data_IF_403430418009
#
_entry.id   IF_403430418009
#
_cell.length_a   1.000
_cell.length_b   1.000
_cell.length_c   1.000
_cell.angle_alpha   90.00
_cell.angle_beta   90.00
_cell.angle_gamma   90.00
#
_symmetry.space_group_name_H-M   'P 1'
#
loop_
_entity.id
_entity.type
_entity.pdbx_description
1 polymer ?
#
# COMPACT_ATOMS: atom_id res chain seq x y z
N UNK A 1 -18.41 14.47 -9.57
CA UNK A 1 -17.07 14.59 -9.44
C UNK A 1 -16.09 13.68 -8.03
N UNK A 2 -17.02 13.28 -7.45
CA UNK A 2 -16.32 12.92 -5.93
C UNK A 2 -16.00 11.70 -6.61
N UNK A 3 -17.01 10.91 -7.46
CA UNK A 3 -16.60 8.92 -8.13
C UNK A 3 -15.49 9.31 -8.86
N UNK A 4 -15.47 10.14 -10.17
CA UNK A 4 -14.09 9.85 -10.61
C UNK A 4 -12.95 10.05 -9.88
N UNK A 5 -12.93 10.83 -8.78
CA UNK A 5 -11.66 10.92 -7.44
C UNK A 5 -11.74 9.74 -6.79
N UNK A 6 -12.68 8.56 -6.35
CA UNK A 6 -12.89 7.57 -5.69
C UNK A 6 -12.22 6.59 -6.64
N UNK A 7 -12.28 6.53 -8.38
CA UNK A 7 -11.83 5.57 -9.07
C UNK A 7 -10.52 6.00 -9.42
N UNK A 8 -10.16 7.07 -9.16
CA UNK A 8 -8.75 7.56 -9.00
C UNK A 8 -7.94 6.81 -8.07
N UNK A 9 -8.56 7.48 -6.87
CA UNK A 9 -7.93 7.07 -5.67
C UNK A 9 -7.56 5.35 -5.88
N UNK A 10 -8.54 4.54 -6.29
CA UNK A 10 -8.89 2.65 -6.10
C UNK A 10 -7.47 2.43 -7.51
N UNK A 11 -7.73 2.95 -8.62
CA UNK A 11 -6.56 2.77 -9.36
C UNK A 11 -5.77 3.10 -9.66
N UNK A 12 -5.28 4.22 -9.05
CA UNK A 12 -4.14 4.60 -8.63
C UNK A 12 -2.74 3.72 -7.79
N UNK A 13 -4.09 3.03 -6.49
CA UNK A 13 -3.72 2.34 -5.65
C UNK A 13 -3.03 0.88 -6.40
N UNK A 14 -3.80 0.48 -7.38
CA UNK A 14 -3.75 -0.82 -7.58
C UNK A 14 -2.72 -0.66 -8.88
N UNK A 15 -2.09 0.77 -9.52
CA UNK A 15 -0.83 0.83 -10.21
C UNK A 15 0.21 1.09 -9.65
N UNK A 16 0.36 1.18 -8.47
CA UNK A 16 1.44 1.32 -7.80
C UNK A 16 1.89 0.15 -6.88
N UNK A 17 0.59 -0.44 -6.64
CA UNK A 17 1.21 -2.07 -6.11
C UNK A 17 1.51 -2.72 -7.18
N UNK A 18 0.93 -2.69 -8.44
CA UNK A 18 1.47 -3.37 -9.41
C UNK A 18 2.80 -3.37 -10.11
N UNK A 19 2.97 -2.05 -9.66
CA UNK A 19 4.50 -1.51 -10.01
C UNK A 19 5.57 -1.81 -9.51
N UNK A 20 5.32 -1.98 -7.99
CA UNK A 20 5.99 -2.47 -7.07
C UNK A 20 6.66 -3.72 -7.35
N UNK A 21 8.48 -3.51 -6.96
CA UNK A 21 8.61 -4.75 -7.54
C UNK A 21 8.03 -6.43 -6.33
N UNK A 22 7.65 -6.33 -5.25
CA UNK A 22 6.74 -6.97 -4.30
C UNK A 22 5.64 -7.96 -4.99
N UNK A 23 5.02 -6.95 -5.88
CA UNK A 23 3.78 -7.50 -6.29
C UNK A 23 3.83 -8.97 -7.27
N UNK A 24 4.91 -8.90 -8.01
CA UNK A 24 5.53 -10.45 -9.10
C UNK A 24 5.27 -11.35 -8.18
N UNK A 25 6.34 -11.38 -6.92
CA UNK A 25 6.19 -11.99 -5.76
C UNK A 25 5.49 -12.39 -5.08
N UNK A 26 4.35 -11.77 -4.40
CA UNK A 26 3.14 -12.38 -3.89
C UNK A 26 2.27 -12.98 -5.29
N UNK A 27 2.02 -12.60 -6.08
CA UNK A 27 1.68 -13.16 -6.85
C UNK A 27 2.19 -14.55 -7.51
N UNK A 28 3.37 -14.89 -7.47
CA UNK A 28 3.93 -15.94 -7.89
C UNK A 28 3.86 -16.91 -6.63
N UNK A 29 2.69 -16.77 -5.54
CA UNK A 29 2.27 -17.35 -4.51
C UNK A 29 0.57 -18.12 -5.18
N UNK A 30 0.00 -17.82 -6.37
CA UNK A 30 -0.88 -18.69 -7.54
C UNK A 30 -0.10 -19.71 -8.06
N UNK A 31 1.15 -19.78 -7.91
CA UNK A 31 2.02 -20.87 -8.80
C UNK A 31 2.53 -22.57 -7.73
N UNK A 32 2.74 -23.01 -8.35
CA UNK A 32 2.50 -24.61 -7.67
C UNK A 32 4.30 -24.32 -6.70
N UNK A 33 4.15 -24.82 -5.38
CA UNK A 33 4.78 -24.35 -4.23
C UNK A 33 6.30 -24.66 -4.73
N UNK A 34 6.81 -25.29 -5.97
CA UNK A 34 8.04 -26.15 -6.64
C UNK A 34 8.56 -24.54 -7.10
N UNK A 35 8.15 -24.14 -7.87
CA UNK A 35 8.82 -23.04 -8.54
C UNK A 35 9.10 -21.59 -7.71
N UNK A 36 8.90 -21.29 -6.77
CA UNK A 36 8.70 -20.37 -5.54
C UNK A 36 10.15 -21.02 -4.82
N UNK A 37 10.13 -22.35 -4.39
CA UNK A 37 11.33 -23.21 -3.90
C UNK A 37 12.47 -22.67 -4.91
N UNK A 38 12.32 -23.31 -6.26
CA UNK A 38 13.25 -23.29 -7.15
C UNK A 38 14.12 -21.35 -7.76
N UNK A 39 13.46 -20.98 -7.62
CA UNK A 39 13.77 -19.40 -7.47
C UNK A 39 14.80 -19.18 -6.25
N UNK A 40 14.61 -19.37 -5.07
CA UNK A 40 15.40 -19.70 -3.46
C UNK A 40 16.74 -20.36 -4.17
N UNK A 41 16.68 -21.56 -4.29
CA UNK A 41 17.89 -22.47 -4.68
C UNK A 41 18.43 -21.46 -5.71
N UNK A 42 18.01 -20.78 -6.85
CA UNK A 42 18.79 -20.01 -8.10
C UNK A 42 19.27 -18.77 -7.50
N UNK A 43 18.57 -18.28 -6.53
CA UNK A 43 19.37 -17.21 -5.56
C UNK A 43 20.50 -17.42 -4.54
N UNK A 44 20.65 -18.54 -3.69
CA UNK A 44 21.58 -19.66 -3.63
C UNK A 44 22.69 -19.55 -4.37
N UNK A 45 22.50 -20.24 -5.23
CA UNK A 45 23.08 -20.71 -5.93
C UNK A 45 23.85 -19.08 -7.11
N UNK A 46 23.36 -17.91 -7.05
CA UNK A 46 24.11 -16.90 -7.96
C UNK A 46 24.92 -16.57 -6.71
N UNK A 47 24.23 -16.76 -5.19
CA UNK A 47 25.15 -16.13 -4.24
C UNK A 47 26.84 -16.91 -3.85
N UNK A 48 26.74 -18.07 -3.80
CA UNK A 48 27.90 -19.45 -3.81
C UNK A 48 28.60 -19.34 -5.55
N UNK A 49 27.71 -18.97 -6.23
CA UNK A 49 28.85 -18.76 -7.66
C UNK A 49 28.94 -17.12 -7.90
N UNK A 50 29.11 -16.50 -7.35
CA UNK A 50 29.36 -14.84 -7.57
C UNK A 50 28.67 -14.55 -8.81
N UNK A 51 27.73 -14.70 -9.29
CA UNK A 51 26.93 -14.28 -10.55
C UNK A 51 25.81 -13.01 -10.13
N UNK A 52 26.24 -11.96 -11.01
CA UNK A 52 25.02 -10.85 -10.73
C UNK A 52 24.05 -10.48 -10.84
N UNK A 53 23.53 -12.10 -11.96
CA UNK A 53 22.54 -12.12 -12.60
C UNK A 53 20.86 -12.30 -11.17
N UNK A 54 20.18 -11.46 -10.90
CA UNK A 54 19.20 -12.48 -9.84
C UNK A 54 17.88 -13.01 -10.45
N UNK A 55 18.02 -13.99 -9.74
CA UNK A 55 16.64 -14.88 -10.59
C UNK A 55 15.24 -13.98 -10.02
N UNK A 56 14.24 -13.87 -11.45
CA UNK A 56 13.47 -13.75 -11.15
C UNK A 56 12.26 -14.33 -11.04
N UNK A 57 10.77 -14.28 -10.45
CA UNK A 57 9.57 -14.48 -10.03
C UNK A 57 9.23 -15.66 -11.79
N UNK A 58 9.21 -16.74 -11.80
CA UNK A 58 9.23 -17.35 -13.63
C UNK A 58 8.18 -18.42 -13.83
N UNK A 59 7.83 -18.90 -14.78
CA UNK A 59 6.37 -19.52 -15.16
C UNK A 59 6.48 -20.97 -15.74
N UNK A 60 7.56 -21.38 -15.64
CA UNK A 60 7.55 -22.91 -15.97
C UNK A 60 7.04 -24.23 -16.03
N UNK A 61 6.41 -24.31 -17.00
CA UNK A 61 5.58 -25.37 -16.95
C UNK A 61 4.06 -24.85 -16.22
N UNK A 62 3.79 -23.10 -15.83
CA UNK A 62 2.36 -22.51 -15.36
C UNK A 62 2.41 -21.82 -16.26
N UNK A 63 0.96 -20.84 -15.83
CA UNK A 63 0.24 -20.21 -16.39
C UNK A 63 0.90 -18.98 -16.37
N UNK A 64 1.19 -17.68 -17.24
CA UNK A 64 2.00 -16.91 -17.16
C UNK A 64 1.49 -15.12 -16.55
N UNK A 65 0.13 -15.70 -16.45
CA UNK A 65 -0.85 -14.24 -16.13
C UNK A 65 -0.57 -14.06 -14.63
N UNK A 66 -0.18 -14.45 -13.57
CA UNK A 66 -0.03 -14.65 -12.37
C UNK A 66 1.23 -13.16 -12.29
N UNK A 67 2.78 -13.62 -13.18
CA UNK A 67 3.09 -12.79 -13.61
C UNK A 67 3.54 -11.57 -14.63
N UNK A 68 2.31 -11.52 -14.95
CA UNK A 68 2.57 -10.28 -15.83
C UNK A 68 1.94 -9.43 -14.57
N UNK A 69 2.39 -7.98 -15.57
CA UNK A 69 1.79 -6.58 -14.67
C UNK A 69 0.60 -7.00 -13.95
N UNK A 70 0.30 -6.31 -12.72
CA UNK A 70 -0.96 -6.39 -12.14
C UNK A 70 -1.19 -6.25 -10.65
N UNK A 71 -2.13 -5.95 -10.03
CA UNK A 71 -1.59 -5.53 -8.36
C UNK A 71 -2.15 -6.81 -7.58
N UNK A 72 -1.28 -6.58 -6.14
CA UNK A 72 -1.56 -7.67 -5.09
C UNK A 72 -1.85 -7.68 -4.00
N UNK A 73 -1.11 -7.31 -2.81
CA UNK A 73 -1.83 -7.59 -1.83
C UNK A 73 -2.48 -6.44 -1.74
N UNK A 74 -1.75 -5.07 -1.30
CA UNK A 74 -2.57 -3.78 -1.29
C UNK A 74 -3.95 -3.67 -1.93
N UNK A 75 -4.03 -3.90 -3.48
CA UNK A 75 -5.32 -3.69 -3.77
C UNK A 75 -6.60 -4.58 -3.39
N UNK A 76 -5.65 -5.75 -3.06
CA UNK A 76 -6.37 -6.99 -2.07
C UNK A 76 -7.79 -6.52 -0.59
N UNK A 77 -6.40 -6.23 -0.34
CA UNK A 77 -7.06 -5.51 1.19
C UNK A 77 -7.36 -4.36 1.28
N UNK A 78 -7.47 -3.42 0.18
CA UNK A 78 -8.14 -2.18 0.08
C UNK A 78 -9.55 -3.10 -0.26
N UNK A 79 -9.77 -3.58 -1.36
CA UNK A 79 -11.21 -4.20 -1.50
C UNK A 79 -11.61 -4.98 -0.50
N UNK A 80 -11.22 -5.83 0.08
CA UNK A 80 -11.82 -6.15 1.19
C UNK A 80 -12.08 -5.66 2.15
N UNK A 81 -11.80 -4.54 2.60
CA UNK A 81 -11.62 -3.16 2.99
C UNK A 81 -13.07 -2.47 2.97
N UNK A 82 -13.16 -2.35 1.19
CA UNK A 82 -14.27 -1.91 0.77
C UNK A 82 -15.97 -2.84 1.31
N UNK A 83 -15.38 -3.94 1.18
CA UNK A 83 -16.72 -5.13 1.40
C UNK A 83 -17.19 -5.22 2.36
N UNK A 84 -16.45 -4.86 3.54
CA UNK A 84 -16.17 -4.86 4.92
C UNK A 84 -16.71 -3.21 5.59
N UNK A 85 -16.50 -2.42 5.42
CA UNK A 85 -16.48 -1.26 5.14
C UNK A 85 -17.45 -0.70 6.76
N UNK A 86 -18.51 -1.13 6.28
CA UNK A 86 -19.75 -1.06 7.36
C UNK A 86 -19.92 -1.67 8.34
N UNK A 87 -19.15 -2.75 8.41
CA UNK A 87 -19.13 -3.99 9.43
C UNK A 87 -18.25 -3.25 10.71
N UNK A 88 -18.95 -4.50 11.85
CA UNK A 88 -18.03 -3.80 13.22
C UNK A 88 -16.56 -4.63 12.78
N UNK A 89 -15.24 -3.29 12.66
CA UNK A 89 -13.92 -3.94 12.60
C UNK A 89 -13.73 -5.55 13.14
N UNK A 90 -13.51 -5.61 14.43
CA UNK A 90 -13.06 -6.48 14.93
C UNK A 90 -13.69 -7.83 14.42
N UNK A 91 -14.92 -7.46 14.06
CA UNK A 91 -16.15 -9.18 13.81
C UNK A 91 -15.24 -9.12 12.44
N UNK A 92 -15.06 -8.65 11.32
CA UNK A 92 -14.43 -8.22 10.25
C UNK A 92 -13.49 -8.95 9.99
N UNK A 93 -12.28 -8.58 11.12
CA UNK A 93 -11.09 -9.38 10.82
C UNK A 93 -11.50 -11.08 11.71
N UNK A 94 -11.88 -10.91 12.73
CA UNK A 94 -12.24 -12.32 13.25
C UNK A 94 -12.91 -13.32 12.25
N UNK A 95 -13.46 -13.11 10.99
CA UNK A 95 -13.64 -13.86 9.82
C UNK A 95 -12.29 -14.84 9.17
N UNK A 96 -11.39 -13.95 9.27
CA UNK A 96 -10.25 -13.74 8.90
C UNK A 96 -8.96 -14.73 9.83
N UNK A 97 -9.66 -15.23 11.10
CA UNK A 97 -8.52 -15.81 12.01
C UNK A 97 -8.72 -16.83 11.94
N UNK A 98 -7.88 -18.00 11.72
CA UNK A 98 -7.29 -19.24 11.70
C UNK A 98 -7.39 -19.89 10.26
N UNK A 99 -7.99 -19.04 9.22
CA UNK A 99 -7.66 -19.34 8.31
C UNK A 99 -6.17 -19.51 7.25
N UNK A 100 -6.12 -20.24 6.75
CA UNK A 100 -4.33 -20.91 6.41
C UNK A 100 -4.44 -20.12 4.91
N UNK A 101 -5.45 -20.28 4.22
CA UNK A 101 -5.71 -19.55 2.63
C UNK A 101 -5.05 -18.32 2.32
N UNK A 102 -5.06 -17.23 3.60
CA UNK A 102 -5.53 -16.15 3.69
C UNK A 102 -2.97 -15.81 3.82
N UNK A 103 -3.33 -14.37 2.93
CA UNK A 103 -2.17 -13.94 3.10
C UNK A 103 -2.10 -12.58 3.53
N UNK A 104 -1.12 -12.12 4.72
CA UNK A 104 -1.13 -10.94 5.34
C UNK A 104 0.18 -10.04 5.64
N UNK A 105 0.52 -9.52 5.81
CA UNK A 105 1.59 -8.51 6.59
C UNK A 105 1.61 -8.86 7.93
N UNK A 106 2.81 -9.10 8.24
CA UNK A 106 3.11 -9.67 10.23
C UNK A 106 1.95 -9.21 11.13
N UNK A 107 1.96 -7.82 10.94
CA UNK A 107 0.61 -6.89 11.84
C UNK A 107 -0.82 -7.41 11.89
N UNK A 108 -0.80 -8.07 10.89
CA UNK A 108 -2.12 -8.20 9.91
C UNK A 108 -2.34 -9.71 10.72
N UNK A 109 -1.35 -10.33 9.99
CA UNK A 109 -1.12 -11.99 10.25
C UNK A 109 -1.17 -12.43 12.34
N UNK A 110 -0.55 -11.55 12.86
CA UNK A 110 -0.23 -11.47 14.46
C UNK A 110 -1.89 -10.58 15.36
N UNK A 111 -2.51 -10.04 14.37
CA UNK A 111 -3.34 -9.60 15.19
C UNK A 111 -4.78 -10.39 14.65
N UNK A 112 -4.49 -11.48 13.86
CA UNK A 112 -5.68 -12.16 13.60
C UNK A 112 -5.52 -13.52 14.47
N UNK A 113 -3.92 -13.67 15.03
CA UNK A 113 -3.58 -14.71 15.72
C UNK A 113 -4.36 -14.00 17.75
N UNK A 114 -3.81 -12.73 17.76
CA UNK A 114 -4.23 -12.28 18.52
C UNK A 114 -5.65 -12.56 19.14
N UNK A 115 -6.70 -12.22 17.94
CA UNK A 115 -8.41 -11.98 18.01
C UNK A 115 -8.75 -13.35 18.04
N UNK A 116 -8.17 -15.12 17.60
CA UNK A 116 -8.18 -15.84 17.93
C UNK A 116 -8.13 -16.84 19.12
N UNK A 117 -7.35 -15.83 19.62
CA UNK A 117 -7.07 -16.05 21.37
C UNK A 117 -8.04 -14.85 21.96
N UNK A 118 -8.62 -14.24 21.62
CA UNK A 118 -10.11 -13.23 22.32
C UNK A 118 -9.19 -12.13 23.04
N UNK A 119 -8.06 -12.02 22.75
CA UNK A 119 -6.99 -10.70 22.61
C UNK A 119 -8.08 -9.59 21.87
N UNK A 120 -8.86 -8.88 22.30
CA UNK A 120 -9.28 -7.81 21.23
C UNK A 120 -9.13 -6.49 21.21
N UNK A 121 -9.37 -5.34 20.11
CA UNK A 121 -8.55 -3.85 20.08
C UNK A 121 -9.00 -3.09 21.02
N UNK A 122 -7.95 -2.20 21.23
CA UNK A 122 -7.07 -1.94 20.40
C UNK A 122 -5.74 -2.80 21.31
N UNK A 123 -5.77 -3.94 22.02
CA UNK A 123 -4.55 -5.25 22.30
C UNK A 123 -4.00 -5.71 21.39
N UNK A 124 -5.00 -6.15 20.83
CA UNK A 124 -5.29 -6.94 19.13
C UNK A 124 -3.97 -6.22 18.49
N UNK A 125 -4.19 -5.38 18.05
CA UNK A 125 -2.64 -4.45 17.28
C UNK A 125 -2.01 -3.78 17.55
N UNK A 126 -2.10 -3.73 19.07
CA UNK A 126 -0.36 -3.07 19.79
C UNK A 126 0.52 -4.39 20.14
N UNK A 127 -0.26 -5.41 20.59
CA UNK A 127 0.41 -6.33 21.05
C UNK A 127 1.03 -7.52 20.26
N UNK A 128 1.91 -6.76 19.02
CA UNK A 128 2.02 -7.49 18.07
C UNK A 128 3.27 -6.69 17.34
N UNK A 129 4.93 -7.35 17.24
CA UNK A 129 5.73 -6.68 16.76
C UNK A 129 6.24 -5.98 15.49
N UNK A 130 5.61 -6.14 14.71
CA UNK A 130 4.67 -5.12 13.62
C UNK A 130 3.62 -3.74 13.65
N UNK A 131 3.47 -3.39 14.90
CA UNK A 131 1.88 -2.96 14.94
C UNK A 131 2.29 -1.60 14.33
N UNK A 132 3.40 -1.12 14.10
CA UNK A 132 4.09 0.20 13.70
C UNK A 132 4.05 0.22 12.05
N UNK A 133 3.48 -0.91 11.23
CA UNK A 133 3.43 -1.20 9.62
C UNK A 133 2.64 -0.47 9.23
N UNK A 134 2.60 -0.14 7.97
CA UNK A 134 1.32 0.54 6.91
C UNK A 134 0.21 -0.35 6.54
N UNK A 135 0.09 -1.55 7.13
CA UNK A 135 -1.38 -2.34 6.46
C UNK A 135 -2.50 -1.16 6.51
N UNK A 136 -2.38 -0.33 7.73
CA UNK A 136 -3.89 0.08 8.28
C UNK A 136 -3.59 1.27 6.95
N UNK A 137 -2.43 1.81 6.48
CA UNK A 137 -2.20 2.79 5.69
C UNK A 137 -3.29 2.42 4.13
N UNK A 138 -2.96 1.23 4.00
CA UNK A 138 -3.67 1.05 2.39
C UNK A 138 -4.87 0.77 2.53
N UNK A 139 -5.44 0.26 3.64
CA UNK A 139 -6.87 0.17 3.88
C UNK A 139 -7.37 1.11 4.03
N UNK A 140 -7.05 2.50 4.97
CA UNK A 140 -7.87 3.76 5.23
C UNK A 140 -7.41 4.51 3.97
N UNK A 141 -7.34 3.87 2.45
CA UNK A 141 -7.67 4.89 1.31
C UNK A 141 -9.21 4.75 1.04
N UNK A 142 -9.96 3.48 1.54
CA UNK A 142 -11.14 3.12 1.51
C UNK A 142 -12.02 3.84 2.47
N UNK A 143 -11.21 4.47 3.69
CA UNK A 143 -12.35 5.18 4.52
C UNK A 143 -11.90 6.92 4.39
N UNK A 144 -10.67 7.04 3.65
CA UNK A 144 -10.56 8.13 3.32
C UNK A 144 -11.87 8.45 2.19
N UNK A 145 -11.91 7.57 0.97
CA UNK A 145 -12.90 7.78 -0.01
C UNK A 145 -14.28 8.03 0.34
N UNK A 146 -14.40 7.41 1.41
CA UNK A 146 -16.24 7.48 2.30
C UNK A 146 -16.04 8.60 2.60
N UNK A 147 -15.24 9.06 3.34
CA UNK A 147 -15.38 10.09 4.63
C UNK A 147 -15.31 9.51 6.01
N UNK A 148 -15.13 8.52 5.74
CA UNK A 148 -14.75 7.91 7.35
C UNK A 148 -13.50 8.28 7.96
N UNK A 149 -13.71 7.98 9.49
CA UNK A 149 -12.27 7.46 10.22
C UNK A 149 -11.87 6.37 10.28
N UNK A 150 -10.44 5.88 10.04
CA UNK A 150 -10.00 4.91 10.17
C UNK A 150 -9.84 4.14 11.26
N UNK A 151 -9.66 4.69 12.35
CA UNK A 151 -9.06 4.07 13.90
C UNK A 151 -9.72 3.17 14.51
N UNK A 152 -10.91 2.83 14.35
CA UNK A 152 -11.28 1.90 14.91
C UNK A 152 -11.17 0.34 13.44
N UNK A 153 -10.58 0.27 12.35
CA UNK A 153 -9.86 -0.36 11.62
C UNK A 153 -8.42 -0.38 12.05
N UNK A 154 -7.99 0.44 12.15
CA UNK A 154 -6.26 0.35 12.36
C UNK A 154 -5.94 0.12 13.16
N UNK A 155 -6.51 0.31 14.65
CA UNK A 155 -6.34 -0.30 16.17
C UNK A 155 -6.81 -1.48 16.16
N UNK A 156 -7.35 -2.39 14.82
CA UNK A 156 -7.32 -3.83 14.98
C UNK A 156 -6.36 -4.76 15.11
N UNK A 157 -5.33 -4.01 13.41
CA UNK A 157 -3.99 -4.54 13.19
C UNK A 157 -2.54 -3.81 13.82
N UNK A 158 -2.75 -2.32 14.01
CA UNK A 158 -1.68 -1.74 14.29
C UNK A 158 -1.75 -0.55 15.61
N UNK A 159 -0.68 -0.38 16.08
CA UNK A 159 -0.52 0.95 17.04
C UNK A 159 0.13 2.24 16.37
N UNK A 160 0.83 3.13 17.12
CA UNK A 160 1.36 3.94 17.52
C UNK A 160 1.67 4.63 15.44
N UNK A 161 3.00 4.52 15.01
CA UNK A 161 2.69 5.30 13.57
C UNK A 161 1.87 4.24 12.73
N UNK A 162 1.78 3.46 12.75
CA UNK A 162 0.56 2.19 11.76
C UNK A 162 -1.06 3.26 11.96
N UNK A 163 -1.42 3.44 12.62
CA UNK A 163 -2.70 3.58 13.25
C UNK A 163 -2.56 5.30 12.72
N UNK A 164 -1.19 6.19 13.17
CA UNK A 164 -1.22 7.28 12.40
C UNK A 164 -1.36 7.74 11.07
N UNK A 165 -0.19 6.62 10.55
CA UNK A 165 -0.15 6.57 8.82
C UNK A 165 -1.65 6.29 8.43
N UNK A 166 -2.56 5.36 9.08
CA UNK A 166 -3.85 5.07 8.73
C UNK A 166 -5.01 6.51 8.36
N UNK A 167 -4.89 7.03 9.59
CA UNK A 167 -5.27 8.77 9.89
C UNK A 167 -4.48 9.61 8.97
N UNK A 168 -3.71 9.44 8.65
CA UNK A 168 -2.67 10.64 7.32
C UNK A 168 -3.81 10.38 5.96
N UNK A 169 -3.25 9.37 5.91
CA UNK A 169 -3.70 8.73 4.60
C UNK A 169 -5.44 9.13 4.26
N UNK A 170 -6.24 8.84 4.91
CA UNK A 170 -7.59 8.82 5.07
C UNK A 170 -7.87 10.49 4.96
N UNK A 171 -7.01 11.02 5.38
CA UNK A 171 -7.06 12.81 5.24
C UNK A 171 -6.42 13.55 4.13
N UNK A 172 -5.40 12.32 3.55
CA UNK A 172 -5.33 13.06 2.18
C UNK A 172 -6.38 13.05 1.35
N UNK A 173 -6.53 11.19 1.19
CA UNK A 173 -7.75 10.95 0.19
C UNK A 173 -9.23 11.69 0.84
N UNK A 174 -9.19 11.89 1.36
CA UNK A 174 -10.71 12.66 2.20
C UNK A 174 -10.75 13.85 1.16
N UNK A 175 -9.17 14.68 1.46
CA UNK A 175 -9.37 16.17 0.90
C UNK A 175 -9.08 15.91 -0.70
N UNK A 176 -8.39 15.38 -1.17
CA UNK A 176 -8.42 14.81 -2.77
C UNK A 176 -9.33 14.86 -3.26
N UNK A 177 -10.54 13.62 -2.42
CA UNK A 177 -11.77 13.46 -3.05
C UNK A 177 -12.95 14.75 -2.87
N UNK A 178 -12.68 15.67 -2.15
CA UNK A 178 -13.39 16.63 -2.08
C UNK A 178 -13.17 17.70 -2.83
N UNK A 179 -11.74 17.23 -3.69
CA UNK A 179 -11.30 18.34 -4.53
C UNK A 179 -10.53 19.27 -4.49
N UNK A 180 -9.98 18.95 -3.26
CA UNK A 180 -8.36 20.02 -3.02
C UNK A 180 -7.06 19.57 -3.97
N UNK A 181 -6.48 20.54 -4.19
CA UNK A 181 -5.03 20.19 -4.84
C UNK A 181 -4.13 19.25 -3.78
N UNK A 182 -3.12 18.71 -4.65
CA UNK A 182 -2.60 18.22 -3.46
C UNK A 182 -1.53 18.30 -2.81
N UNK A 183 -1.45 20.03 -2.76
CA UNK A 183 -0.99 20.50 -1.71
C UNK A 183 -1.19 20.41 -0.14
N UNK A 184 -2.78 20.91 -0.35
CA UNK A 184 -3.99 20.93 0.43
C UNK A 184 -4.24 19.33 1.00
N UNK A 185 -4.14 18.39 0.07
CA UNK A 185 -4.50 17.00 0.82
C UNK A 185 -3.09 16.64 1.48
N UNK A 186 -1.85 17.30 0.69
CA UNK A 186 -0.58 16.73 2.10
C UNK A 186 -0.91 17.24 3.20
N UNK A 187 -1.01 18.65 3.27
CA UNK A 187 -1.09 19.73 4.35
C UNK A 187 -2.18 19.30 5.20
N UNK A 188 -3.47 17.97 5.06
CA UNK A 188 -4.23 17.98 5.44
C UNK A 188 -3.76 16.39 6.48
N UNK A 189 -2.80 15.74 5.85
CA UNK A 189 -2.25 14.49 6.03
C UNK A 189 -1.28 14.93 7.53
N UNK A 190 -0.82 16.22 7.00
CA UNK A 190 0.64 16.14 8.28
C UNK A 190 -0.46 16.91 9.27
N UNK A 191 -1.26 17.66 9.46
CA UNK A 191 -1.84 18.31 9.83
C UNK A 191 -2.66 16.97 11.18
N UNK A 192 -2.57 16.13 11.20
CA UNK A 192 -3.12 14.96 11.83
C UNK A 192 -1.94 13.88 12.47
N UNK A 193 -0.94 14.14 12.08
CA UNK A 193 0.46 13.51 12.51
C UNK A 193 1.51 14.84 13.95
N UNK A 194 1.31 14.36 14.42
CA UNK A 194 2.24 14.62 15.62
C UNK A 194 3.25 14.84 15.54
N UNK A 195 3.97 16.56 15.84
CA UNK A 195 5.61 16.41 15.63
C UNK A 195 6.55 15.56 16.15
N UNK A 196 6.23 15.21 17.70
CA UNK A 196 7.34 14.24 18.18
C UNK A 196 7.13 12.74 18.18
N UNK A 197 6.29 12.27 17.05
CA UNK A 197 6.33 10.86 16.82
C UNK A 197 7.07 11.09 15.54
N UNK A 198 8.10 9.89 15.49
CA UNK A 198 8.69 8.93 14.09
C UNK A 198 8.12 9.63 13.06
N UNK A 199 6.78 9.05 12.62
CA UNK A 199 6.22 9.23 11.39
C UNK A 199 5.60 10.71 11.28
N UNK A 200 5.19 12.07 12.21
CA UNK A 200 5.20 13.07 12.24
C UNK A 200 6.45 14.26 11.80
N UNK A 201 7.86 13.21 12.31
CA UNK A 201 8.63 14.35 11.77
C UNK A 201 9.77 13.83 10.52
N UNK A 202 9.10 12.41 10.28
CA UNK A 202 9.85 11.79 8.76
C UNK A 202 8.77 12.23 7.72
N UNK A 203 7.57 12.76 7.66
CA UNK A 203 6.60 13.32 6.57
C UNK A 203 6.79 14.57 6.39
N UNK A 204 7.21 15.10 7.88
CA UNK A 204 6.98 16.73 7.74
C UNK A 204 9.29 17.22 6.98
N UNK A 205 9.87 16.38 7.23
CA UNK A 205 11.39 16.33 6.42
C UNK A 205 11.12 15.69 4.94
N UNK A 206 10.45 14.96 4.87
CA UNK A 206 10.27 14.06 3.40
C UNK A 206 9.56 14.76 2.64
N UNK A 207 8.46 15.83 2.71
CA UNK A 207 7.63 16.76 2.19
C UNK A 207 8.74 18.05 1.84
N UNK A 208 9.42 18.19 2.69
CA UNK A 208 10.39 19.66 2.50
C UNK A 208 11.76 18.96 1.39
N UNK A 209 11.90 17.70 1.33
CA UNK A 209 12.60 17.58 0.48
C UNK A 209 12.23 17.69 -0.82
N UNK A 210 10.80 16.78 -1.15
CA UNK A 210 9.62 16.65 -2.53
C UNK A 210 9.91 17.99 -2.78
N UNK A 211 9.63 19.05 -2.28
CA UNK A 211 9.42 20.48 -2.42
C UNK A 211 10.54 20.98 -3.27
N UNK A 212 11.35 20.43 -1.98
CA UNK A 212 12.80 21.45 -2.74
C UNK A 212 13.45 20.94 -4.06
N UNK A 213 13.28 19.29 -4.48
CA UNK A 213 13.91 18.84 -4.98
C UNK A 213 12.71 19.57 -6.38
N UNK A 214 11.82 19.89 -5.88
CA UNK A 214 10.77 20.82 -7.57
C UNK A 214 10.08 19.09 -8.98
N UNK A 215 10.52 17.98 -8.67
CA UNK A 215 9.94 17.27 -9.41
C UNK A 215 10.28 15.56 -8.67
N UNK A 216 9.26 15.01 -8.85
CA UNK A 216 9.22 13.38 -8.31
C UNK A 216 10.51 12.66 -8.02
N UNK A 217 10.70 12.60 -9.70
CA UNK A 217 11.81 11.93 -9.79
C UNK A 217 13.36 12.30 -9.06
N UNK A 218 13.50 13.28 -9.35
CA UNK A 218 14.32 14.17 -8.49
C UNK A 218 14.92 14.27 -7.38
N UNK A 219 13.89 13.85 -6.27
CA UNK A 219 13.33 13.38 -4.74
C UNK A 219 13.78 12.39 -4.28
N UNK A 220 14.03 11.31 -5.52
CA UNK A 220 14.33 9.87 -4.77
C UNK A 220 15.85 10.15 -4.73
N UNK A 221 16.75 10.71 -4.48
CA UNK A 221 17.78 10.46 -3.86
C UNK A 221 17.74 11.59 -2.34
N UNK A 222 17.30 12.51 -2.72
CA UNK A 222 17.34 13.38 -1.35
C UNK A 222 16.16 12.49 -0.32
N UNK A 223 15.30 11.80 -0.46
CA UNK A 223 14.00 10.76 0.17
C UNK A 223 14.98 9.26 0.63
N UNK A 224 15.41 8.97 -0.22
CA UNK A 224 16.36 8.00 0.73
C UNK A 224 17.76 8.02 1.79
N UNK A 225 17.85 9.17 1.63
CA UNK A 225 18.98 9.57 2.25
C UNK A 225 18.48 10.41 3.61
N UNK A 226 17.11 10.75 3.66
CA UNK A 226 16.58 11.34 4.42
C UNK A 226 16.17 10.11 5.53
N UNK A 227 15.39 9.18 4.95
CA UNK A 227 14.29 8.29 5.77
C UNK A 227 14.46 7.03 5.61
N UNK A 228 15.89 6.40 4.74
CA UNK A 228 16.33 5.18 5.04
C UNK A 228 17.75 4.73 5.06
N UNK A 229 17.60 4.73 6.41
CA UNK A 229 19.18 4.28 7.51
C UNK A 229 19.63 3.24 6.67
N UNK A 230 19.09 2.19 5.75
CA UNK A 230 19.73 1.09 5.47
C UNK A 230 20.31 0.17 6.85
N UNK A 231 20.06 0.14 7.57
CA UNK A 231 20.55 -0.46 9.12
C UNK A 231 19.47 -1.42 9.53
N UNK A 232 18.36 -0.62 9.11
CA UNK A 232 16.79 -2.29 9.16
C UNK A 232 16.15 -1.63 8.60
N UNK A 233 16.06 -2.43 7.58
CA UNK A 233 15.62 -2.48 6.21
C UNK A 233 14.21 -3.43 6.40
N UNK A 234 13.23 -2.33 6.25
CA UNK A 234 11.94 -3.27 6.89
C UNK A 234 10.65 -2.25 6.05
N UNK A 235 10.40 -3.16 5.06
CA UNK A 235 9.89 -2.56 3.54
C UNK A 235 8.47 -1.90 3.60
N UNK A 236 7.57 -1.89 4.85
CA UNK A 236 6.44 -1.44 5.09
C UNK A 236 6.29 -0.90 6.51
N UNK A 237 7.49 -0.30 6.75
CA UNK A 237 7.04 1.11 8.20
C UNK A 237 6.51 2.21 7.44
N UNK A 238 5.25 2.70 8.64
CA UNK A 238 4.41 3.90 8.11
C UNK A 238 5.25 4.76 8.29
N UNK A 239 6.24 4.95 9.21
CA UNK A 239 6.86 6.25 9.10
C UNK A 239 8.03 6.52 8.04
N UNK A 240 7.91 6.07 6.96
CA UNK A 240 8.72 5.47 5.43
C UNK A 240 7.94 6.15 4.60
N UNK A 241 7.01 4.95 4.43
CA UNK A 241 5.94 4.57 3.43
C UNK A 241 5.13 5.62 3.23
N UNK A 242 4.68 6.32 4.40
CA UNK A 242 3.23 6.98 4.37
C UNK A 242 4.44 8.98 3.77
N UNK A 243 5.05 9.28 4.46
CA UNK A 243 6.28 9.99 4.15
C UNK A 243 6.43 10.01 2.71
N UNK A 244 7.14 8.94 2.52
CA UNK A 244 7.45 8.91 0.75
C UNK A 244 6.08 9.75 -0.29
N UNK A 245 5.17 8.80 -0.03
CA UNK A 245 3.94 8.96 -0.74
C UNK A 245 3.39 10.87 -0.53
N UNK A 246 3.78 10.80 0.55
CA UNK A 246 3.03 12.72 0.61
C UNK A 246 4.21 13.24 0.48
N UNK A 247 5.60 12.93 0.38
CA UNK A 247 6.46 13.57 -0.39
C UNK A 247 6.52 13.86 -2.09
N UNK A 248 6.12 12.55 -2.65
CA UNK A 248 6.01 12.18 -4.25
C UNK A 248 4.41 12.49 -4.67
N UNK A 249 3.88 12.54 -4.23
CA UNK A 249 2.33 13.41 -4.46
C UNK A 249 2.92 14.68 -4.40
N UNK A 250 3.44 15.60 -3.78
CA UNK A 250 3.48 16.74 -3.69
C UNK A 250 4.45 17.24 -4.44
N UNK A 251 5.78 16.62 -4.70
CA UNK A 251 6.91 16.85 -5.95
C UNK A 251 6.59 16.68 -7.36
N UNK A 252 5.13 15.35 -7.80
CA UNK A 252 4.28 15.94 -9.06
C UNK A 252 4.05 16.30 -8.90
N UNK A 253 3.19 16.93 -8.77
CA UNK A 253 2.12 18.15 -8.88
C UNK A 253 0.88 17.74 -8.79
N UNK A 254 0.63 16.42 -8.03
CA UNK A 254 -0.14 15.19 -8.08
C UNK A 254 -0.85 13.95 -9.34
N UNK A 255 0.75 13.96 -10.02
CA UNK A 255 0.37 13.40 -11.24
C UNK A 255 0.72 12.00 -10.73
N UNK A 256 -0.03 11.07 -11.51
CA UNK A 256 0.27 9.83 -10.87
C UNK A 256 0.94 8.95 -11.50
N UNK A 257 1.92 9.35 -13.07
CA UNK A 257 2.94 8.88 -13.46
C UNK A 257 4.64 8.98 -12.87
N UNK A 258 4.71 10.25 -13.01
CA UNK A 258 5.97 10.54 -11.98
C UNK A 258 5.56 10.48 -10.53
N UNK A 259 4.80 10.16 -10.12
CA UNK A 259 4.88 9.96 -8.33
C UNK A 259 5.24 8.87 -8.22
N UNK A 260 4.32 7.38 -8.85
CA UNK A 260 4.76 6.08 -8.67
C UNK A 260 6.17 5.30 -9.07
N UNK A 261 6.32 6.58 -10.31
CA UNK A 261 7.73 5.78 -11.21
C UNK A 261 8.75 5.96 -10.05
N UNK A 262 8.83 7.00 -9.22
CA UNK A 262 9.95 7.70 -8.29
C UNK A 262 9.93 6.94 -6.75
N UNK A 263 8.47 6.28 -6.39
CA UNK A 263 8.32 6.05 -5.72
C UNK A 263 9.00 4.23 -5.62
N UNK A 264 8.97 3.69 -6.85
CA UNK A 264 9.17 3.32 -7.61
C UNK A 264 10.92 2.38 -7.53
N UNK A 265 11.60 3.36 -7.70
CA UNK A 265 13.00 3.49 -7.42
C UNK A 265 13.02 3.17 -6.23
N UNK A 266 12.61 3.77 -5.04
CA UNK A 266 12.87 3.59 -3.77
C UNK A 266 12.28 2.12 -3.36
N UNK A 267 13.56 1.26 -3.82
CA UNK A 267 13.25 0.03 -3.73
C UNK A 267 12.95 -0.56 -2.47
N UNK A 268 13.61 -0.25 -1.54
CA UNK A 268 13.13 -0.44 -0.01
C UNK A 268 12.19 -0.26 0.81
N UNK A 269 11.26 0.31 0.01
CA UNK A 269 9.70 0.88 0.45
C UNK A 269 8.78 0.72 -0.73
N UNK A 270 9.32 -0.01 -1.83
CA UNK A 270 8.48 -0.19 -3.23
C UNK A 270 7.33 -1.27 -3.34
N UNK A 271 7.12 -2.23 -1.74
CA UNK A 271 5.85 -2.54 -1.81
C UNK A 271 4.43 -1.60 -1.00
N UNK A 272 4.94 -0.54 -0.78
CA UNK A 272 3.56 0.52 -0.59
C UNK A 272 3.72 2.14 -0.41
N UNK A 273 4.95 2.23 -0.55
CA UNK A 273 5.14 3.71 -1.32
C UNK A 273 4.69 3.92 -2.62
N UNK A 274 4.78 3.44 -3.52
CA UNK A 274 4.13 3.45 -4.81
C UNK A 274 2.59 3.40 -4.46
N UNK A 275 2.27 2.52 -4.16
CA UNK A 275 0.47 2.09 -3.91
C UNK A 275 -0.09 3.53 -3.12
N UNK A 276 0.64 3.94 -2.08
CA UNK A 276 0.37 5.20 -1.36
C UNK A 276 -0.01 6.54 -2.92
N UNK A 277 1.08 6.67 -3.02
CA UNK A 277 1.84 7.96 -3.67
C UNK A 277 0.33 7.86 -4.88
N UNK A 278 0.85 6.16 -5.44
CA UNK A 278 -0.78 6.48 -6.36
C UNK A 278 -1.81 6.49 -6.36
N UNK A 279 -2.32 6.18 -5.07
CA UNK A 279 -3.75 6.75 -3.86
C UNK A 279 -3.83 8.05 -4.46
N UNK A 280 -3.04 8.85 -3.69
CA UNK A 280 -3.48 9.80 -3.22
C UNK A 280 -3.02 10.88 -4.66
N UNK A 281 -2.21 10.44 -5.69
CA UNK A 281 -2.35 11.48 -6.71
C UNK A 281 -3.51 11.20 -7.92
N UNK A 282 -4.04 9.79 -8.16
CA UNK A 282 -5.20 8.92 -8.53
C UNK A 282 -6.33 9.74 -7.61
N UNK A 283 -6.47 10.09 -6.87
CA UNK A 283 -7.60 10.99 -6.18
C UNK A 283 -7.42 13.06 -6.62
N UNK A 284 -6.30 12.76 -6.54
CA UNK A 284 -6.02 14.17 -7.33
C UNK A 284 -6.31 14.58 -8.56
N UNK A 285 -5.94 13.62 -9.34
CA UNK A 285 -6.05 13.72 -10.63
C UNK A 285 -7.24 13.29 -11.47
N UNK A 286 -8.37 12.32 -10.54
CA UNK A 286 -9.35 11.64 -10.75
C UNK A 286 -9.02 10.53 -11.79
N UNK A 287 -9.98 9.79 -12.32
CA UNK A 287 -9.66 8.28 -13.14
C UNK A 287 -9.71 8.35 -14.36
N UNK A 288 -10.03 9.62 -15.00
CA UNK A 288 -9.86 10.80 -16.34
C UNK A 288 -8.42 11.02 -16.56
N UNK A 289 -7.58 11.28 -15.51
CA UNK A 289 -6.31 11.30 -15.72
C UNK A 289 -5.16 10.81 -15.92
N UNK A 290 -5.33 9.06 -15.66
CA UNK A 290 -4.76 7.39 -15.85
C UNK A 290 -4.52 7.47 -16.81
N UNK A 291 -3.57 6.73 -17.57
CA UNK A 291 -2.93 6.38 -18.78
C UNK A 291 -4.06 5.08 -19.39
N UNK A 292 -4.73 4.90 -20.23
CA UNK A 292 -5.45 3.88 -20.22
C UNK A 292 -4.94 2.61 -20.35
N UNK A 293 -3.60 2.79 -21.05
CA UNK A 293 -3.00 1.27 -21.05
C UNK A 293 -2.62 0.53 -19.80
N UNK A 294 -2.23 1.93 -18.68
CA UNK A 294 -2.41 0.99 -17.14
C UNK A 294 -3.51 0.29 -16.44
N UNK A 295 -4.98 0.78 -17.24
CA UNK A 295 -5.89 0.80 -16.04
C UNK A 295 -6.24 -0.75 -16.72
N UNK A 296 -6.24 -1.36 -17.97
CA UNK A 296 -6.94 -2.45 -18.07
C UNK A 296 -6.05 -3.66 -17.11
N UNK A 297 -4.65 -3.46 -17.24
CA UNK A 297 -3.78 -4.46 -16.44
C UNK A 297 -4.12 -4.58 -14.97
N UNK A 298 -4.86 -3.39 -13.98
CA UNK A 298 -4.99 -3.46 -12.82
C UNK A 298 -6.03 -3.45 -12.10
N UNK A 299 -7.25 -3.55 -13.37
CA UNK A 299 -8.69 -3.72 -12.71
C UNK A 299 -8.98 -4.71 -11.96
N UNK A 300 -8.15 -6.02 -12.28
CA UNK A 300 -8.99 -7.28 -11.91
C UNK A 300 -7.67 -7.83 -10.90
N UNK A 301 -8.63 -8.01 -9.91
CA UNK A 301 -7.32 -8.70 -8.51
C UNK A 301 -7.11 -10.33 -8.65
N UNK A 302 -5.66 -10.67 -8.23
CA UNK A 302 -5.49 -12.09 -8.50
C UNK A 302 -5.65 -13.31 -7.94
N UNK A 303 -6.31 -12.60 -6.48
CA UNK A 303 -6.97 -13.40 -5.42
C UNK A 303 -5.57 -14.21 -4.69
N UNK A 304 -4.24 -13.22 -4.37
CA UNK A 304 -2.97 -13.60 -4.20
C UNK A 304 -3.06 -13.84 -2.50
N UNK A 305 -3.67 -12.95 -2.03
CA UNK A 305 -3.66 -12.92 -0.42
C UNK A 305 -5.27 -13.59 0.41
N UNK A 306 -6.46 -12.79 -0.27
CA UNK A 306 -7.87 -13.05 -0.55
C UNK A 306 -7.71 -13.87 -1.46
N UNK A 307 -7.88 -15.37 -1.78
CA UNK A 307 -8.78 -16.53 -2.92
C UNK A 307 -10.00 -15.84 -3.16
N UNK A 308 -11.27 -15.86 -2.66
CA UNK A 308 -12.18 -14.89 -2.82
C UNK A 308 -12.20 -13.83 -3.37
N UNK A 309 -11.74 -12.63 -3.99
CA UNK A 309 -11.00 -11.73 -4.45
C UNK A 309 -10.82 -11.57 -5.91
N UNK A 310 -10.10 -13.10 -5.91
CA UNK A 310 -10.11 -13.58 -7.48
C UNK A 310 -11.36 -13.27 -8.44
N UNK A 311 -10.41 -12.76 -9.48
CA UNK A 311 -11.85 -11.95 -10.66
C UNK A 311 -12.32 -10.49 -10.38
N UNK A 312 -12.29 -10.00 -9.42
CA UNK A 312 -12.94 -9.13 -9.33
C UNK A 312 -12.27 -7.48 -9.58
N UNK A 313 -13.29 -7.30 -10.20
CA UNK A 313 -13.07 -5.72 -10.45
C UNK A 313 -13.21 -4.66 -9.75
N UNK A 314 -11.95 -4.03 -9.05
CA UNK A 314 -12.08 -3.30 -8.34
C UNK A 314 -12.80 -1.78 -8.52
N UNK A 315 -13.20 -1.40 -10.02
CA UNK A 315 -13.68 0.00 -10.10
C UNK A 315 -15.29 -0.12 -9.88
N UNK A 316 -16.09 -1.43 -9.47
CA UNK A 316 -17.24 -1.94 -9.31
C UNK A 316 -17.28 -1.84 -7.93
N UNK A 317 -16.02 -2.37 -6.72
CA UNK A 317 -16.04 -1.86 -5.69
C UNK A 317 -16.52 -0.17 -5.59
N UNK A 318 -16.05 0.29 -6.54
CA UNK A 318 -15.92 2.09 -6.03
C UNK A 318 -17.59 2.41 -5.94
N UNK A 319 -18.62 1.45 -6.80
CA UNK A 319 -19.90 1.87 -6.69
C UNK A 319 -20.95 2.24 -5.56
N UNK A 320 -20.33 1.29 -4.36
CA UNK A 320 -20.87 1.26 -3.26
C UNK A 320 -19.82 2.98 -2.37
N UNK A 321 -18.97 3.39 -2.58
CA UNK A 321 -18.93 4.14 -1.84
C UNK A 321 -19.60 6.02 -2.43
N UNK A 322 -19.81 5.84 -3.83
CA UNK A 322 -20.27 7.40 -4.03
C UNK A 322 -21.76 7.84 -4.06
#
# INVERSE_FOLDING_TARGET
MSGDRIRGAFIGLAIGDAAGWPAARHRSALHAPWSRRLHRELDLFAEEHRITTLPVPFALNQPTAPLALGPSDDAEWLAWTVLTLRRPRAEAFRELAGREDVRARISVASALDNLAKGVEPPASGHDNPHFFDDAAAIRAVAFGAAGLDPTDDARVTNAGDGVLGARAVAAAIAAAVGGAPVSDAVEAALAVLPEDTAIGHNARLAVQAGRKAGEAFGAVPALDAALLDHVYSYAVGAAQTVPIALALAEASGGAVGPAVSAAACLAATADSAPALAGAITGACGGYGAIPEGWIAPVRTLAGCCLPELAGRDLLELTEGLT
#
